data_IF_165174370277
#
_entry.id   IF_165174370277
#
_cell.length_a   1.000
_cell.length_b   1.000
_cell.length_c   1.000
_cell.angle_alpha   90.00
_cell.angle_beta   90.00
_cell.angle_gamma   90.00
#
_symmetry.space_group_name_H-M   'P 1'
#
loop_
_entity.id
_entity.type
_entity.pdbx_description
1 polymer ?
#
# COMPACT_ATOMS: atom_id res chain seq x y z
N UNK A 1 21.31 13.56 4.77
CA UNK A 1 20.80 12.41 4.46
C UNK A 1 19.57 11.59 4.83
N UNK A 2 19.63 11.30 5.91
CA UNK A 2 17.93 10.86 6.64
C UNK A 2 16.85 11.66 6.61
N UNK A 3 16.37 12.57 6.13
CA UNK A 3 14.96 13.33 5.79
C UNK A 3 15.10 13.40 4.19
N UNK A 4 15.25 12.39 3.89
CA UNK A 4 15.08 12.60 1.98
C UNK A 4 14.62 11.02 2.31
N UNK A 5 15.13 9.90 2.50
CA UNK A 5 14.73 8.44 2.77
C UNK A 5 13.19 8.76 3.87
N UNK A 6 13.58 8.99 5.29
CA UNK A 6 11.97 9.32 5.05
C UNK A 6 11.12 9.74 4.96
N UNK A 7 10.77 10.34 3.69
CA UNK A 7 10.03 10.67 2.92
C UNK A 7 9.89 9.94 1.80
N UNK A 8 10.73 9.38 1.39
CA UNK A 8 10.65 7.85 0.03
C UNK A 8 9.72 7.10 1.15
N UNK A 9 10.45 6.58 2.77
CA UNK A 9 9.56 5.82 3.20
C UNK A 9 8.27 5.87 3.57
N UNK A 10 7.49 7.01 3.89
CA UNK A 10 7.03 7.48 3.86
C UNK A 10 5.59 7.14 2.39
N UNK A 11 6.22 8.03 1.45
CA UNK A 11 6.09 7.83 -0.46
C UNK A 11 5.16 6.17 -0.64
N UNK A 12 6.85 5.21 -0.42
CA UNK A 12 6.44 4.17 -0.86
C UNK A 12 5.58 3.43 -0.23
N UNK A 13 5.29 3.40 1.16
CA UNK A 13 4.46 2.88 2.25
C UNK A 13 3.19 3.16 1.97
N UNK A 14 2.53 4.52 1.88
CA UNK A 14 1.47 5.05 1.02
C UNK A 14 0.74 4.46 -0.24
N UNK A 15 1.94 4.56 -1.02
CA UNK A 15 1.49 3.76 -2.34
C UNK A 15 1.09 2.25 -2.33
N UNK A 16 1.91 1.56 -1.64
CA UNK A 16 2.24 0.06 -1.27
C UNK A 16 1.10 -0.20 -0.64
N UNK A 17 0.64 0.47 0.29
CA UNK A 17 -0.64 0.11 1.04
C UNK A 17 -2.00 0.52 0.18
N UNK A 18 -2.01 1.34 -0.32
CA UNK A 18 -3.19 1.85 -1.26
C UNK A 18 -3.77 0.90 -2.21
N UNK A 19 -1.92 0.15 -3.21
CA UNK A 19 -2.27 -0.78 -3.95
C UNK A 19 -2.96 -1.73 -3.61
N UNK A 20 -2.29 -2.57 -2.05
CA UNK A 20 -2.45 -3.45 -1.79
C UNK A 20 -4.52 -3.59 -0.96
N UNK A 21 -5.22 -2.19 -0.77
CA UNK A 21 -6.05 -2.06 -0.74
C UNK A 21 -6.90 -1.82 -2.00
N UNK A 22 -6.86 -1.63 -3.27
CA UNK A 22 -7.08 -2.06 -4.62
C UNK A 22 -6.87 -3.68 -4.54
N UNK A 23 -5.54 -4.06 -4.53
CA UNK A 23 -6.31 -5.15 -5.02
C UNK A 23 -6.41 -6.50 -4.22
N UNK A 24 -6.62 -5.89 -2.73
CA UNK A 24 -7.60 -7.21 -1.98
C UNK A 24 -9.23 -6.17 -1.94
N UNK A 25 -9.92 -5.30 -1.92
CA UNK A 25 -11.22 -4.94 -1.86
C UNK A 25 -11.79 -4.73 -3.59
N UNK A 26 -11.08 -4.18 -4.26
CA UNK A 26 -11.69 -3.85 -5.18
C UNK A 26 -11.76 -4.85 -6.34
N UNK A 27 -13.34 -4.86 -6.50
CA UNK A 27 -13.96 -6.53 -7.11
C UNK A 27 -14.31 -6.03 -8.71
N UNK A 28 -14.81 -4.52 -8.95
CA UNK A 28 -15.04 -4.37 -9.88
C UNK A 28 -13.97 -4.59 -11.49
N UNK A 29 -14.52 -5.11 -12.38
CA UNK A 29 -13.51 -5.17 -13.66
C UNK A 29 -11.81 -5.45 -13.11
N UNK A 30 -11.88 -6.18 -11.53
CA UNK A 30 -10.77 -6.66 -10.97
C UNK A 30 -9.67 -6.73 -12.13
N UNK A 31 -9.88 -8.13 -12.74
CA UNK A 31 -9.00 -8.92 -14.25
C UNK A 31 -8.33 -8.00 -14.84
N UNK A 32 -8.91 -7.18 -15.33
CA UNK A 32 -8.52 -6.29 -16.32
C UNK A 32 -6.97 -5.42 -15.31
N UNK A 33 -6.73 -5.28 -13.96
CA UNK A 33 -6.58 -4.26 -13.18
C UNK A 33 -5.29 -5.37 -12.18
N UNK A 34 -5.43 -6.15 -12.09
CA UNK A 34 -4.50 -7.36 -10.78
C UNK A 34 -3.11 -7.07 -11.51
N UNK A 35 -2.80 -7.46 -12.68
CA UNK A 35 -1.75 -7.57 -13.11
C UNK A 35 -1.00 -6.38 -13.03
N UNK A 36 -1.69 -5.36 -12.91
CA UNK A 36 -1.07 -3.91 -13.05
C UNK A 36 -0.66 -3.35 -11.35
N UNK A 37 -1.83 -4.29 -10.72
CA UNK A 37 -1.47 -3.71 -9.38
C UNK A 37 -0.69 -4.45 -8.63
N UNK A 38 -0.30 -5.94 -9.48
CA UNK A 38 0.57 -7.14 -8.40
C UNK A 38 2.54 -5.93 -9.21
N UNK A 39 2.16 -5.69 -10.33
CA UNK A 39 3.28 -5.65 -11.06
C UNK A 39 4.22 -3.71 -9.87
N UNK A 40 2.91 -2.72 -9.44
CA UNK A 40 3.13 -2.00 -8.79
C UNK A 40 3.85 -2.53 -7.38
N UNK A 41 2.88 -3.52 -6.67
CA UNK A 41 2.87 -3.54 -5.51
C UNK A 41 4.44 -4.27 -5.07
N UNK A 42 4.71 -4.83 -6.17
CA UNK A 42 6.32 -5.70 -6.21
C UNK A 42 7.53 -4.28 -6.10
N UNK A 43 7.02 -3.69 -6.99
CA UNK A 43 8.26 -2.43 -7.08
C UNK A 43 8.44 -1.80 -6.15
N UNK A 44 7.09 -1.53 -5.55
CA UNK A 44 7.27 -0.62 -4.04
C UNK A 44 7.34 -1.82 -2.54
N UNK A 45 7.18 -2.61 -2.57
CA UNK A 45 8.16 -3.57 -1.83
C UNK A 45 9.26 -3.62 -1.72
N UNK A 46 10.18 -3.82 -3.08
CA UNK A 46 11.31 -3.82 -3.41
C UNK A 46 12.28 -2.50 -2.97
N UNK A 47 11.28 -1.26 -3.62
CA UNK A 47 11.84 0.07 -2.91
C UNK A 47 11.99 0.23 -1.65
N UNK A 48 11.18 -0.07 -0.85
CA UNK A 48 11.04 -0.22 0.67
C UNK A 48 11.61 -0.59 1.25
N UNK A 49 11.88 -2.60 0.99
CA UNK A 49 12.71 -3.07 1.66
C UNK A 49 14.00 -2.76 1.43
N UNK A 50 14.87 -2.57 0.36
CA UNK A 50 16.13 -1.41 0.17
C UNK A 50 16.52 -0.66 1.18
N UNK A 51 15.26 0.25 1.45
CA UNK A 51 15.36 1.58 2.37
C UNK A 51 15.42 0.90 4.00
N UNK A 52 14.75 0.07 3.84
CA UNK A 52 14.26 -1.09 5.21
C UNK A 52 15.69 -2.04 5.81
N UNK A 53 16.41 -2.20 5.30
CA UNK A 53 17.75 -2.48 5.88
C UNK A 53 18.53 -2.06 6.92
N UNK A 54 17.93 -0.66 6.73
CA UNK A 54 18.53 0.43 8.08
C UNK A 54 17.68 -0.37 9.51
N UNK A 55 17.71 -0.47 10.56
CA UNK A 55 17.17 -0.75 11.85
C UNK A 55 16.57 0.82 12.26
N UNK A 56 16.99 1.60 11.99
CA UNK A 56 16.09 3.16 11.99
C UNK A 56 15.05 3.55 11.12
N UNK A 57 15.57 3.10 10.05
CA UNK A 57 14.58 3.26 9.25
C UNK A 57 13.11 1.90 9.01
N UNK A 58 13.40 0.88 9.10
CA UNK A 58 12.73 -0.15 9.89
C UNK A 58 11.80 0.50 11.04
N UNK A 59 12.38 1.25 11.95
CA UNK A 59 11.33 1.54 13.20
C UNK A 59 10.51 2.78 12.92
N UNK A 60 11.51 3.96 11.68
CA UNK A 60 10.48 4.77 11.43
C UNK A 60 9.53 4.42 10.51
N UNK A 61 9.45 3.59 9.45
CA UNK A 61 8.40 2.61 9.36
C UNK A 61 7.43 2.51 9.55
N UNK A 62 7.32 1.51 11.05
CA UNK A 62 6.77 0.87 11.93
C UNK A 62 5.70 2.11 12.78
N UNK A 63 6.55 3.03 13.27
CA UNK A 63 6.00 4.41 13.86
C UNK A 63 4.98 5.09 12.99
N UNK A 64 5.42 4.97 11.66
CA UNK A 64 4.43 6.04 10.38
C UNK A 64 3.71 5.39 9.74
N UNK A 65 3.21 3.75 10.04
CA UNK A 65 2.78 2.94 9.31
C UNK A 65 1.18 3.35 9.28
N UNK A 66 0.76 3.62 10.73
CA UNK A 66 -0.79 4.07 10.72
C UNK A 66 -1.23 5.67 9.98
N UNK A 67 -0.38 6.25 10.30
CA UNK A 67 -0.20 7.71 9.44
C UNK A 67 -0.14 7.56 7.90
N UNK A 68 0.30 6.43 7.46
CA UNK A 68 0.73 6.06 5.86
C UNK A 68 -0.62 4.76 5.64
N UNK A 69 -1.34 4.34 6.17
CA UNK A 69 -2.81 4.19 5.76
C UNK A 69 -3.71 4.79 6.23
N UNK A 70 -3.86 6.01 7.15
CA UNK A 70 -5.01 7.05 6.44
C UNK A 70 -4.98 7.48 5.39
N UNK A 71 -3.36 7.96 5.19
CA UNK A 71 -3.49 8.89 3.68
C UNK A 71 -3.63 7.57 2.51
N UNK A 72 -3.29 5.95 2.57
CA UNK A 72 -3.60 5.63 1.48
C UNK A 72 -5.00 4.94 1.64
N UNK A 73 -5.56 5.10 2.68
CA UNK A 73 -7.27 4.56 2.40
C UNK A 73 -8.21 6.16 2.07
N UNK A 74 -7.59 7.27 1.99
CA UNK A 74 -8.33 8.54 1.35
C UNK A 74 -7.92 8.25 0.31
N UNK A 75 -6.91 8.34 -0.65
CA UNK A 75 -6.67 8.04 -1.53
C UNK A 75 -7.48 6.54 -1.99
N UNK A 76 -7.57 5.80 -1.86
CA UNK A 76 -8.62 4.51 -2.26
C UNK A 76 -9.75 4.85 -2.35
N UNK A 77 -10.26 5.44 -1.10
CA UNK A 77 -12.12 6.15 -1.23
C UNK A 77 -11.67 7.11 -2.47
N UNK A 78 -10.63 8.34 -2.28
CA UNK A 78 -10.80 9.13 -4.10
C UNK A 78 -10.51 8.63 -5.04
N UNK A 79 -9.95 7.37 -5.20
CA UNK A 79 -9.94 6.95 -6.47
C UNK A 79 -11.56 5.74 -6.98
N UNK A 80 -11.94 5.55 -5.85
CA UNK A 80 -13.54 5.08 -6.12
C UNK A 80 -14.32 6.19 -6.46
N UNK A 81 -14.36 7.04 -5.97
CA UNK A 81 -15.12 8.46 -6.49
C UNK A 81 -15.26 8.72 -7.73
N UNK A 82 -14.15 8.66 -8.43
CA UNK A 82 -13.42 9.30 -9.56
C UNK A 82 -13.48 8.04 -10.76
N UNK A 83 -13.58 6.75 -10.24
CA UNK A 83 -14.11 5.62 -11.15
C UNK A 83 -15.49 5.48 -11.51
N UNK A 84 -15.79 4.85 -12.69
CA UNK A 84 -17.19 4.66 -12.71
C UNK A 84 -17.69 3.34 -12.31
N UNK A 85 -17.20 2.50 -11.00
CA UNK A 85 -17.96 1.35 -10.09
C UNK A 85 -19.74 1.26 -10.18
N UNK A 86 -19.92 0.25 -10.74
CA UNK A 86 -21.40 -0.60 -10.53
C UNK A 86 -21.07 -1.08 -8.65
N UNK A 87 -19.52 -1.72 -8.38
CA UNK A 87 -20.17 -1.77 -7.08
C UNK A 87 -19.19 -0.90 -6.44
N UNK A 88 -19.13 -0.40 -5.62
CA UNK A 88 -18.28 0.11 -4.23
C UNK A 88 -17.59 -0.47 -3.60
N UNK A 89 -16.34 -1.00 -3.41
CA UNK A 89 -15.51 -1.60 -2.55
C UNK A 89 -15.56 -1.08 -0.99
N UNK A 90 -15.45 -2.18 -0.17
CA UNK A 90 -15.58 -1.38 0.99
C UNK A 90 -14.07 -2.07 1.81
N UNK A 91 -13.46 -0.61 2.03
CA UNK A 91 -12.34 -0.15 2.41
C UNK A 91 -12.51 -0.65 4.09
N UNK A 92 -11.66 -1.24 4.79
CA UNK A 92 -11.60 -1.49 6.48
C UNK A 92 -10.92 0.14 6.84
N UNK A 93 -11.33 0.35 7.95
CA UNK A 93 -11.15 1.74 8.83
C UNK A 93 -9.54 1.93 8.97
N UNK A 94 -9.89 0.38 9.81
CA UNK A 94 -8.06 -0.22 10.63
C UNK A 94 -7.31 -0.56 9.05
N UNK A 95 -6.09 -0.56 9.32
CA UNK A 95 -5.45 -1.03 8.58
C UNK A 95 -4.89 -2.88 8.93
N UNK A 96 -5.60 -3.98 7.94
CA UNK A 96 -6.02 -5.04 8.14
C UNK A 96 -5.04 -5.83 7.34
N UNK A 97 -3.63 -5.24 7.18
CA UNK A 97 -2.49 -5.68 6.96
C UNK A 97 -1.20 -5.94 8.06
N UNK A 98 -1.06 -6.86 8.38
CA UNK A 98 0.01 -7.06 9.14
C UNK A 98 1.56 -6.99 8.30
N UNK A 99 2.40 -6.40 9.75
CA UNK A 99 4.02 -5.88 8.62
C UNK A 99 4.14 -6.88 7.96
N UNK A 100 4.33 -7.95 8.31
CA UNK A 100 5.06 -8.62 7.68
C UNK A 100 3.99 -9.25 6.16
N UNK A 101 2.86 -9.33 5.97
CA UNK A 101 2.12 -9.37 4.72
C UNK A 101 2.38 -7.96 3.75
N UNK A 102 2.62 -6.62 4.74
CA UNK A 102 3.34 -5.65 4.01
C UNK A 102 4.04 -5.93 2.90
N UNK A 103 5.09 -6.37 3.68
CA UNK A 103 6.29 -6.72 3.61
C UNK A 103 6.67 -8.20 2.32
N UNK A 104 6.08 -9.44 3.13
CA UNK A 104 6.13 -10.43 2.06
C UNK A 104 5.72 -10.07 0.64
N UNK A 105 7.04 -10.50 0.00
CA UNK A 105 6.91 -10.33 -1.83
C UNK A 105 5.88 -11.87 -2.24
N UNK A 106 4.96 -12.42 -1.55
CA UNK A 106 4.13 -13.29 -2.29
C UNK A 106 2.07 -13.18 -1.68
N UNK A 107 2.72 -11.99 -0.70
CA UNK A 107 1.18 -11.57 -0.20
C UNK A 107 -0.11 -10.87 -0.96
N UNK A 108 -0.81 -11.58 -1.93
CA UNK A 108 -1.89 -11.15 -2.86
C UNK A 108 -3.10 -11.56 -2.23
N UNK A 109 -3.44 -11.73 -1.26
CA UNK A 109 -4.61 -12.32 -0.59
C UNK A 109 -5.87 -12.41 -1.57
N UNK A 110 -6.35 -13.48 -1.90
CA UNK A 110 -7.04 -13.90 -2.97
C UNK A 110 -8.50 -14.44 -2.14
#
# INVERSE_FOLDING_TARGET
MGNRDKREINSLSYRLLSHLLFYCYWTDHRELYLNGWQTEIDNFRNDLLALLESKTYYNYFLNQLETNYDKALKMAKKKVERSKLYTLPSFPQNCPFTIEQILDEDFYEV
#
